data_IF_725746038945
#
_entry.id   IF_725746038945
#
_cell.length_a   1.000
_cell.length_b   1.000
_cell.length_c   1.000
_cell.angle_alpha   90.00
_cell.angle_beta   90.00
_cell.angle_gamma   90.00
#
_symmetry.space_group_name_H-M   'P 1'
#
loop_
_entity.id
_entity.type
_entity.pdbx_description
1 polymer ?
#
# COMPACT_ATOMS: atom_id res chain seq x y z
N UNK A 1 -27.27 -12.69 -31.97
CA UNK A 1 -28.45 -11.76 -32.44
C UNK A 1 -28.62 -10.35 -31.08
N UNK A 2 -29.64 -9.31 -31.16
CA UNK A 2 -29.57 -7.88 -30.49
C UNK A 2 -29.52 -8.14 -28.63
N UNK A 3 -30.53 -8.94 -28.82
CA UNK A 3 -31.32 -9.70 -27.14
C UNK A 3 -29.96 -10.26 -26.70
N UNK A 4 -29.04 -10.66 -27.14
CA UNK A 4 -27.93 -11.35 -26.28
C UNK A 4 -26.73 -10.30 -26.23
N UNK A 5 -26.63 -9.24 -26.77
CA UNK A 5 -26.09 -8.23 -26.61
C UNK A 5 -26.74 -7.46 -25.58
N UNK A 6 -27.55 -6.84 -25.72
CA UNK A 6 -28.65 -6.34 -24.39
C UNK A 6 -28.87 -6.85 -23.16
N UNK A 7 -28.72 -8.39 -23.57
CA UNK A 7 -28.68 -9.89 -21.88
C UNK A 7 -27.00 -9.51 -21.41
N UNK A 8 -26.17 -9.77 -22.34
CA UNK A 8 -24.77 -9.48 -21.89
C UNK A 8 -24.17 -8.26 -20.98
N UNK A 9 -24.82 -7.20 -21.75
CA UNK A 9 -24.77 -5.91 -20.60
C UNK A 9 -25.43 -5.52 -19.71
N UNK A 10 -26.39 -6.22 -19.58
CA UNK A 10 -27.12 -6.38 -18.21
C UNK A 10 -27.15 -7.16 -17.21
N UNK A 11 -26.84 -8.61 -17.35
CA UNK A 11 -26.00 -9.40 -16.77
C UNK A 11 -24.60 -10.16 -16.66
N UNK A 12 -23.73 -9.21 -17.24
CA UNK A 12 -22.47 -9.65 -17.89
C UNK A 12 -22.34 -10.73 -18.59
N UNK A 13 -21.49 -11.11 -19.09
CA UNK A 13 -20.88 -12.17 -19.70
C UNK A 13 -21.07 -13.76 -19.45
N UNK A 14 -21.84 -14.66 -20.13
CA UNK A 14 -22.15 -15.92 -19.70
C UNK A 14 -21.04 -16.57 -19.10
N UNK A 15 -21.40 -16.98 -17.58
CA UNK A 15 -20.04 -17.67 -16.63
C UNK A 15 -19.74 -19.01 -17.46
N UNK A 16 -20.79 -19.48 -17.12
CA UNK A 16 -20.51 -21.24 -18.61
C UNK A 16 -20.00 -21.05 -19.69
N UNK A 17 -20.15 -19.90 -20.66
CA UNK A 17 -19.39 -20.03 -21.67
C UNK A 17 -17.70 -19.65 -21.13
N UNK A 18 -17.95 -18.80 -20.69
CA UNK A 18 -16.19 -18.72 -20.01
C UNK A 18 -15.78 -19.30 -19.38
N UNK A 19 -16.11 -20.86 -18.65
CA UNK A 19 -15.64 -21.91 -18.12
C UNK A 19 -15.72 -22.75 -19.04
N UNK A 20 -16.53 -22.74 -19.83
CA UNK A 20 -16.24 -24.13 -20.99
C UNK A 20 -15.62 -23.87 -22.21
N UNK A 21 -15.59 -22.77 -22.73
CA UNK A 21 -15.43 -22.27 -23.66
C UNK A 21 -14.04 -21.32 -24.01
N UNK A 22 -13.79 -21.07 -22.77
CA UNK A 22 -12.45 -20.03 -23.16
C UNK A 22 -10.88 -20.88 -23.59
N UNK A 23 -10.90 -20.32 -24.36
CA UNK A 23 -9.10 -21.17 -25.37
C UNK A 23 -7.75 -19.58 -25.22
N UNK A 24 -7.11 -20.37 -24.79
CA UNK A 24 -5.23 -19.93 -24.45
C UNK A 24 -5.14 -19.13 -25.81
N UNK A 25 -4.60 -17.73 -25.49
CA UNK A 25 -4.25 -16.94 -26.33
C UNK A 25 -2.95 -16.48 -26.49
N UNK A 26 -2.16 -15.89 -27.81
CA UNK A 26 -1.00 -15.99 -27.28
C UNK A 26 -0.08 -14.96 -26.49
N UNK A 27 0.62 -14.65 -25.18
CA UNK A 27 1.04 -14.02 -24.54
C UNK A 27 1.02 -12.34 -25.64
N UNK A 28 0.81 -11.44 -24.64
CA UNK A 28 1.29 -9.58 -25.38
C UNK A 28 2.27 -9.78 -25.51
N UNK A 29 2.85 -8.92 -26.62
CA UNK A 29 4.00 -8.62 -26.01
C UNK A 29 4.33 -7.30 -25.31
N UNK A 30 5.65 -7.48 -24.83
CA UNK A 30 6.29 -6.06 -24.23
C UNK A 30 6.13 -5.20 -24.74
N UNK A 31 5.84 -4.37 -24.02
CA UNK A 31 5.95 -2.80 -24.09
C UNK A 31 6.19 -1.81 -22.73
N UNK A 32 7.05 -1.00 -23.71
CA UNK A 32 7.88 0.26 -22.77
C UNK A 32 7.01 0.73 -22.87
N UNK A 33 6.30 1.40 -21.15
CA UNK A 33 5.66 2.46 -21.06
C UNK A 33 6.24 3.94 -20.65
N UNK A 34 7.34 3.97 -20.39
CA UNK A 34 8.32 4.75 -19.30
C UNK A 34 8.33 6.15 -20.51
N UNK A 35 8.36 7.12 -19.89
CA UNK A 35 8.66 8.46 -20.34
C UNK A 35 9.59 9.14 -19.83
N UNK A 36 10.69 8.95 -20.74
CA UNK A 36 12.15 9.79 -20.47
C UNK A 36 12.26 10.84 -19.63
N UNK A 37 12.46 10.94 -18.62
CA UNK A 37 12.29 12.36 -18.07
C UNK A 37 14.00 12.98 -18.04
N UNK A 38 13.96 14.56 -18.60
CA UNK A 38 15.05 15.20 -18.72
C UNK A 38 16.07 14.81 -17.95
N UNK A 39 17.41 15.09 -18.42
CA UNK A 39 18.25 14.33 -17.17
C UNK A 39 18.81 15.56 -16.58
N UNK A 40 19.00 16.63 -16.93
CA UNK A 40 19.11 17.72 -16.25
C UNK A 40 18.19 18.04 -14.91
N UNK A 41 16.74 17.75 -15.02
CA UNK A 41 15.73 17.79 -14.23
C UNK A 41 15.74 16.91 -13.09
N UNK A 42 16.71 15.83 -13.43
CA UNK A 42 17.09 14.45 -12.29
C UNK A 42 18.32 15.41 -11.68
N UNK A 43 19.73 15.39 -12.21
CA UNK A 43 20.25 16.15 -11.87
C UNK A 43 20.64 17.77 -10.66
N UNK A 44 19.35 18.18 -11.14
CA UNK A 44 18.91 19.41 -10.20
C UNK A 44 18.48 19.00 -8.83
N UNK A 45 17.82 18.31 -9.17
CA UNK A 45 16.68 17.73 -7.95
C UNK A 45 17.53 16.01 -7.70
N UNK A 46 18.31 16.14 -7.62
CA UNK A 46 19.32 14.66 -7.30
C UNK A 46 18.81 14.55 -5.73
N UNK A 47 20.03 15.10 -4.78
CA UNK A 47 19.52 14.96 -3.48
C UNK A 47 18.08 15.13 -2.59
N UNK A 48 17.26 13.74 -2.27
CA UNK A 48 15.89 13.59 -1.72
C UNK A 48 16.14 13.39 -0.12
N UNK A 49 15.56 13.94 0.58
CA UNK A 49 14.58 14.09 2.01
C UNK A 49 13.71 12.91 1.85
N UNK A 50 13.71 11.99 2.63
CA UNK A 50 12.47 11.32 2.78
C UNK A 50 12.22 11.04 3.78
N UNK A 51 10.99 11.16 4.30
CA UNK A 51 10.35 11.22 5.35
C UNK A 51 9.45 10.15 5.70
N UNK A 52 9.52 8.88 6.94
CA UNK A 52 9.07 7.65 7.28
C UNK A 52 8.42 7.75 8.14
N UNK A 53 7.46 6.79 8.55
CA UNK A 53 6.62 6.50 9.56
C UNK A 53 6.25 5.37 9.37
N UNK A 54 5.04 4.60 10.35
CA UNK A 54 4.40 3.56 10.01
C UNK A 54 3.21 3.81 10.13
N UNK A 55 2.24 3.24 9.37
CA UNK A 55 0.72 2.90 9.45
C UNK A 55 -0.11 1.51 9.63
N UNK A 56 -0.45 1.35 10.61
CA UNK A 56 -1.72 0.51 10.31
C UNK A 56 -3.30 0.46 10.00
N UNK A 57 -3.67 -0.60 9.08
CA UNK A 57 -4.65 -0.60 8.58
C UNK A 57 -5.27 -2.26 9.19
N UNK A 58 -6.36 -2.92 9.75
CA UNK A 58 -6.49 -3.98 10.95
C UNK A 58 -5.17 -3.96 11.66
N UNK A 59 -4.51 -4.89 11.76
CA UNK A 59 -3.77 -5.91 11.40
C UNK A 59 -2.33 -5.62 10.56
N UNK A 60 -2.24 -4.95 8.98
CA UNK A 60 -1.59 -5.29 8.23
C UNK A 60 -0.85 -3.83 8.53
N UNK A 61 0.81 -3.77 9.11
CA UNK A 61 1.39 -2.71 9.31
C UNK A 61 1.97 -2.49 7.77
N UNK A 62 2.31 -0.99 7.74
CA UNK A 62 2.95 -0.59 6.47
C UNK A 62 4.20 0.46 7.09
N UNK A 63 5.16 0.33 6.22
CA UNK A 63 6.12 1.48 6.18
C UNK A 63 5.64 2.49 5.12
N UNK A 64 5.61 3.88 5.33
CA UNK A 64 4.95 4.62 4.74
C UNK A 64 6.32 5.97 4.17
N UNK A 65 6.43 6.00 3.38
CA UNK A 65 7.28 7.23 2.59
C UNK A 65 6.60 8.15 2.01
N UNK A 66 7.07 9.40 2.38
CA UNK A 66 7.07 10.85 0.90
C UNK A 66 8.43 11.37 1.26
N UNK A 67 8.80 11.73 0.10
CA UNK A 67 10.34 12.88 0.19
C UNK A 67 9.86 13.96 -0.44
N UNK A 68 10.38 15.11 0.36
CA UNK A 68 10.21 16.49 0.14
C UNK A 68 10.66 17.47 -1.30
N UNK A 69 10.84 16.81 -2.17
CA UNK A 69 11.82 17.04 -3.67
C UNK A 69 10.37 16.72 -4.71
N UNK A 70 10.39 15.44 -4.90
CA UNK A 70 9.48 14.94 -5.73
C UNK A 70 7.74 14.39 -5.54
N UNK A 71 7.64 14.25 -4.02
CA UNK A 71 6.12 14.06 -3.59
C UNK A 71 5.94 12.57 -3.94
N UNK A 72 6.59 11.67 -3.96
CA UNK A 72 6.45 10.19 -4.33
C UNK A 72 6.24 9.42 -3.18
N UNK A 73 5.04 8.76 -3.09
CA UNK A 73 4.77 8.28 -1.73
C UNK A 73 5.36 6.35 -1.92
N UNK A 74 5.36 5.90 -0.94
CA UNK A 74 4.90 4.52 -1.21
C UNK A 74 3.87 3.95 0.59
N UNK A 75 3.71 2.68 0.46
CA UNK A 75 3.47 1.64 1.52
C UNK A 75 3.77 0.28 1.05
N UNK A 76 4.90 0.28 1.96
CA UNK A 76 5.78 -0.91 1.88
C UNK A 76 4.87 -1.88 2.68
N UNK A 77 3.97 -2.96 2.54
CA UNK A 77 3.81 -4.00 3.74
C UNK A 77 5.02 -4.39 4.62
N UNK A 78 4.62 -4.53 5.93
CA UNK A 78 5.63 -5.26 6.91
C UNK A 78 4.63 -5.87 7.33
N UNK A 79 5.74 -7.20 8.04
CA UNK A 79 5.07 -8.49 8.48
C UNK A 79 5.37 -8.61 10.06
N UNK A 80 6.10 -7.74 10.45
CA UNK A 80 6.62 -7.90 11.85
C UNK A 80 6.98 -6.52 12.20
N UNK A 81 6.60 -6.17 13.62
CA UNK A 81 7.81 -4.42 14.30
C UNK A 81 9.19 -4.67 14.52
N UNK A 82 10.31 -5.73 13.48
CA UNK A 82 11.29 -6.08 13.81
C UNK A 82 12.18 -5.32 13.20
N UNK A 83 13.82 -4.82 13.49
CA UNK A 83 14.46 -3.95 12.85
C UNK A 83 14.51 -4.27 11.69
N UNK A 84 14.92 -5.44 11.17
CA UNK A 84 15.21 -6.30 9.78
C UNK A 84 14.11 -6.18 8.79
N UNK A 85 13.13 -6.37 9.48
CA UNK A 85 12.04 -6.12 8.52
C UNK A 85 11.36 -4.46 8.17
N UNK A 86 11.69 -3.49 8.95
CA UNK A 86 11.97 -1.95 8.76
C UNK A 86 13.32 -1.97 7.58
N UNK A 87 14.07 -2.20 7.82
CA UNK A 87 15.30 -2.44 7.05
C UNK A 87 15.32 -2.73 5.51
N UNK A 88 14.37 -4.06 5.53
CA UNK A 88 14.21 -4.20 4.41
C UNK A 88 12.79 -3.47 3.69
N UNK A 89 12.03 -3.40 4.78
CA UNK A 89 11.08 -1.87 3.90
C UNK A 89 11.78 -1.01 3.43
N UNK A 90 12.55 -0.16 3.69
CA UNK A 90 13.26 0.94 3.70
C UNK A 90 14.45 0.95 2.40
N UNK A 91 15.41 -0.54 2.69
CA UNK A 91 16.28 -1.08 1.59
C UNK A 91 15.26 -0.45 0.10
N UNK A 92 13.95 -1.69 -0.03
CA UNK A 92 13.25 -1.58 -1.55
C UNK A 92 13.00 0.24 -1.91
N UNK A 93 12.71 1.21 -0.97
CA UNK A 93 12.28 2.40 -1.01
C UNK A 93 13.83 2.91 -1.47
N UNK A 94 14.68 3.10 -0.75
CA UNK A 94 16.25 3.47 -1.39
C UNK A 94 16.79 2.71 -2.63
N UNK A 95 16.38 1.41 -2.68
CA UNK A 95 17.08 0.97 -4.08
C UNK A 95 15.73 1.44 -5.34
N UNK A 96 14.66 1.92 -5.24
CA UNK A 96 14.32 2.79 -6.16
C UNK A 96 14.69 3.98 -6.64
N UNK A 97 14.81 4.58 -5.38
CA UNK A 97 15.25 6.11 -5.65
C UNK A 97 16.69 5.95 -6.59
N UNK A 98 17.54 5.20 -6.02
CA UNK A 98 18.90 4.90 -6.69
C UNK A 98 18.49 4.58 -8.29
N UNK A 99 17.74 3.47 -8.88
CA UNK A 99 17.16 2.94 -9.49
C UNK A 99 17.14 3.86 -10.96
N UNK A 100 16.11 5.22 -10.78
CA UNK A 100 16.15 6.69 -10.93
C UNK A 100 16.90 7.61 -11.07
N UNK A 101 18.20 7.66 -10.42
CA UNK A 101 18.96 8.16 -10.62
C UNK A 101 19.16 9.39 -9.03
N UNK A 102 18.23 9.07 -8.66
CA UNK A 102 18.04 10.41 -6.77
C UNK A 102 18.95 9.68 -6.03
N UNK A 103 19.55 10.49 -5.17
CA UNK A 103 19.99 10.08 -3.82
C UNK A 103 19.55 9.97 -2.60
N UNK A 104 18.76 9.40 -1.78
CA UNK A 104 18.48 9.98 -0.82
C UNK A 104 19.51 10.32 0.24
N UNK A 105 19.89 11.60 0.89
CA UNK A 105 20.53 12.16 1.65
C UNK A 105 20.64 11.85 3.02
N UNK A 106 19.08 12.59 3.19
CA UNK A 106 18.09 12.33 4.74
C UNK A 106 17.01 11.93 5.46
N UNK A 107 17.09 10.65 5.86
CA UNK A 107 15.64 10.14 6.16
C UNK A 107 15.66 10.82 7.36
N UNK A 108 13.97 11.47 7.65
CA UNK A 108 13.74 11.97 9.10
C UNK A 108 12.14 11.08 9.36
N UNK A 109 12.56 10.66 10.31
CA UNK A 109 11.54 9.45 11.16
C UNK A 109 11.48 10.03 12.56
N UNK A 110 10.40 9.38 13.18
CA UNK A 110 10.48 9.10 14.87
C UNK A 110 11.59 7.96 15.30
N UNK A 111 11.52 8.12 16.63
CA UNK A 111 12.26 7.61 17.44
C UNK A 111 12.30 6.04 17.78
N UNK A 112 11.29 5.60 17.21
CA UNK A 112 11.17 3.94 16.86
C UNK A 112 11.87 3.48 15.93
N UNK A 113 12.73 4.26 14.65
CA UNK A 113 13.97 4.08 14.22
C UNK A 113 15.04 3.65 14.34
N UNK A 114 15.49 4.61 15.81
CA UNK A 114 16.70 4.83 16.26
C UNK A 114 17.84 3.54 16.31
N UNK A 115 16.92 2.64 16.68
CA UNK A 115 18.06 1.56 16.37
C UNK A 115 18.65 0.93 15.24
N UNK A 116 17.80 1.60 13.96
CA UNK A 116 18.08 1.32 12.56
C UNK A 116 19.39 1.97 11.94
N UNK A 117 19.79 3.13 13.16
CA UNK A 117 21.03 4.45 12.68
C UNK A 117 22.45 3.85 11.77
N UNK A 118 22.60 3.16 12.97
CA UNK A 118 24.42 2.80 12.54
C UNK A 118 24.24 2.19 11.57
N UNK A 119 22.84 0.45 11.36
CA UNK A 119 22.70 -0.42 10.75
C UNK A 119 22.96 0.61 8.56
N UNK A 120 21.96 1.95 8.93
CA UNK A 120 21.40 2.82 7.57
C UNK A 120 22.43 3.55 7.22
N UNK A 121 23.96 4.32 8.35
CA UNK A 121 24.78 4.81 8.14
C UNK A 121 25.54 4.07 7.37
N UNK A 122 25.79 3.08 7.64
CA UNK A 122 26.88 2.07 7.20
C UNK A 122 26.56 1.01 6.03
N UNK A 123 25.90 0.66 6.00
CA UNK A 123 25.59 -0.05 4.89
C UNK A 123 24.91 0.87 3.89
N UNK A 124 23.96 1.55 4.02
CA UNK A 124 23.47 2.31 3.03
C UNK A 124 23.68 4.21 2.79
N UNK A 125 25.00 4.60 3.54
CA UNK A 125 25.43 6.00 3.35
C UNK A 125 24.66 7.05 3.77
N UNK A 126 23.07 6.35 4.28
CA UNK A 126 22.29 7.85 4.63
C UNK A 126 22.57 8.18 6.01
N UNK A 127 21.80 9.65 6.53
CA UNK A 127 22.17 10.25 7.50
C UNK A 127 20.40 10.36 7.87
N UNK A 128 20.38 9.75 8.95
CA UNK A 128 19.12 9.94 9.80
C UNK A 128 18.65 10.89 10.69
N UNK A 129 18.08 11.51 11.00
CA UNK A 129 17.35 12.70 11.59
C UNK A 129 16.34 12.47 11.95
N UNK A 130 16.28 12.12 13.74
CA UNK A 130 15.06 11.85 14.53
C UNK A 130 14.62 13.38 14.94
N UNK A 131 13.36 12.92 15.06
CA UNK A 131 12.29 13.56 15.92
C UNK A 131 12.86 14.17 17.63
N UNK A 132 12.22 14.88 17.90
CA UNK A 132 12.53 15.03 19.85
C UNK A 132 11.27 14.03 19.94
N UNK A 133 11.02 13.43 20.96
CA UNK A 133 9.91 12.95 22.05
C UNK A 133 8.90 13.23 21.27
N UNK A 134 8.45 14.72 21.23
CA UNK A 134 7.11 15.69 21.11
C UNK A 134 7.11 16.02 19.92
N UNK A 135 8.25 16.10 19.00
CA UNK A 135 8.03 16.77 17.37
C UNK A 135 7.99 15.12 16.46
N UNK A 136 6.66 15.10 15.94
CA UNK A 136 6.50 14.62 14.78
C UNK A 136 6.70 15.03 13.56
N UNK A 137 7.43 14.11 12.47
CA UNK A 137 7.49 14.28 11.13
C UNK A 137 6.06 15.00 10.10
N UNK A 138 5.59 16.34 10.59
CA UNK A 138 4.48 16.93 9.77
C UNK A 138 3.38 16.32 8.33
N UNK A 139 5.31 15.80 7.68
CA UNK A 139 4.89 15.44 6.19
C UNK A 139 5.06 14.21 6.33
N UNK A 140 4.89 13.15 7.45
CA UNK A 140 4.80 12.04 7.65
C UNK A 140 3.53 11.49 7.86
N UNK A 141 2.95 12.35 9.11
CA UNK A 141 1.77 12.29 9.63
C UNK A 141 0.44 12.88 8.22
N UNK A 142 1.11 13.77 7.92
CA UNK A 142 -0.20 14.39 6.54
C UNK A 142 0.04 13.52 5.68
N UNK A 143 0.92 12.81 5.21
CA UNK A 143 0.79 11.75 4.24
C UNK A 143 0.21 10.41 4.39
N UNK A 144 0.45 9.83 5.80
CA UNK A 144 -0.48 8.69 6.36
C UNK A 144 -2.43 9.00 6.29
N UNK A 145 -2.51 10.59 6.97
CA UNK A 145 -3.92 11.06 6.86
C UNK A 145 -4.46 11.05 5.34
N UNK A 146 -3.71 11.31 4.21
CA UNK A 146 -3.87 11.03 2.66
C UNK A 146 -4.30 9.68 2.28
N UNK A 147 -3.10 8.90 2.81
CA UNK A 147 -3.50 7.46 2.73
C UNK A 147 -4.57 7.14 2.70
N UNK A 148 -5.22 7.32 4.65
CA UNK A 148 -5.83 6.71 5.42
C UNK A 148 -7.02 7.37 4.85
N UNK A 149 -7.56 8.17 3.82
CA UNK A 149 -8.45 8.91 3.24
C UNK A 149 -8.88 8.17 1.84
N UNK A 150 -7.82 8.12 1.33
CA UNK A 150 -8.20 7.38 -0.19
C UNK A 150 -8.57 6.04 0.19
N UNK A 151 -7.80 5.43 1.32
CA UNK A 151 -8.31 3.47 1.48
C UNK A 151 -9.59 3.62 1.70
N UNK A 152 -10.41 4.85 2.83
CA UNK A 152 -11.98 4.54 2.95
C UNK A 152 -12.68 4.67 2.15
N UNK A 153 -12.13 5.99 1.31
CA UNK A 153 -13.09 6.54 0.07
C UNK A 153 -13.16 4.63 -0.76
N UNK A 154 -11.80 4.44 -1.05
CA UNK A 154 -12.04 3.16 -1.86
C UNK A 154 -12.54 2.15 -1.41
N UNK A 155 -12.50 1.69 -0.04
CA UNK A 155 -13.38 1.07 0.41
C UNK A 155 -14.74 0.97 1.04
N UNK A 156 -15.66 2.13 0.74
CA UNK A 156 -16.58 2.08 0.66
C UNK A 156 -17.60 2.15 -0.73
N UNK A 157 -16.83 1.95 -1.84
CA UNK A 157 -16.98 1.92 -3.25
C UNK A 157 -17.05 -0.24 -3.00
N UNK A 158 -16.74 -0.82 -2.51
CA UNK A 158 -16.71 -2.24 -2.06
C UNK A 158 -17.99 -2.96 -1.65
N UNK A 159 -18.58 -3.84 -2.62
CA UNK A 159 -19.38 -4.56 -2.08
C UNK A 159 -19.31 -5.16 -0.91
N UNK A 160 -18.61 -5.14 -0.08
CA UNK A 160 -17.85 -6.20 0.88
C UNK A 160 -17.87 -5.07 2.45
N UNK A 161 -18.57 -5.75 3.26
CA UNK A 161 -17.95 -5.19 4.44
C UNK A 161 -16.53 -5.86 5.31
N UNK A 162 -16.59 -6.77 4.76
CA UNK A 162 -15.13 -7.21 5.34
C UNK A 162 -14.19 -7.71 4.16
N UNK A 163 -12.91 -7.54 4.33
CA UNK A 163 -11.91 -7.68 3.34
C UNK A 163 -10.69 -8.49 3.84
N UNK A 164 -10.19 -9.76 3.57
CA UNK A 164 -9.05 -10.28 4.13
C UNK A 164 -7.85 -9.44 3.89
N UNK A 165 -6.89 -10.15 4.89
CA UNK A 165 -5.46 -9.62 5.15
C UNK A 165 -4.79 -9.26 3.15
N UNK A 166 -4.71 -10.08 2.59
CA UNK A 166 -4.51 -9.68 1.51
C UNK A 166 -5.11 -8.64 0.71
N UNK A 167 -6.66 -8.39 0.50
CA UNK A 167 -7.55 -7.30 -0.07
C UNK A 167 -7.10 -5.79 0.59
N UNK A 168 -6.82 -5.83 1.88
CA UNK A 168 -6.42 -4.84 2.72
C UNK A 168 -4.83 -4.06 2.30
N UNK A 169 -3.90 -4.93 2.44
CA UNK A 169 -2.65 -5.10 1.65
C UNK A 169 -2.88 -4.28 0.59
N UNK A 170 -3.00 -5.03 -0.76
CA UNK A 170 -3.34 -4.36 -2.10
C UNK A 170 -4.25 -3.13 -1.94
N UNK A 171 -4.98 -3.22 -1.38
CA UNK A 171 -5.67 -1.83 -1.32
C UNK A 171 -4.80 -0.45 -0.63
N UNK A 172 -4.16 -0.86 0.57
CA UNK A 172 -2.97 0.14 0.78
C UNK A 172 -1.93 0.52 -0.01
N UNK A 173 -1.54 -0.22 -0.90
CA UNK A 173 -0.43 -0.07 -1.77
C UNK A 173 -1.14 0.38 -3.23
N UNK A 174 -2.46 -0.01 -3.67
CA UNK A 174 -2.70 0.53 -5.22
C UNK A 174 -3.44 2.16 -4.81
N UNK A 175 -3.76 2.20 -3.33
CA UNK A 175 -4.54 3.85 -3.63
C UNK A 175 -3.09 4.78 -2.92
N UNK A 176 -1.95 3.94 -2.45
CA UNK A 176 -0.68 5.10 -2.05
C UNK A 176 -0.10 4.94 -4.03
N UNK A 177 -0.05 3.97 -4.61
CA UNK A 177 0.49 4.33 -6.06
C UNK A 177 -0.27 5.19 -7.06
N UNK A 178 -1.81 5.47 -6.63
CA UNK A 178 -2.64 6.14 -7.59
C UNK A 178 -2.22 7.67 -7.39
N UNK A 179 -1.80 8.10 -6.00
CA UNK A 179 -1.49 9.18 -5.40
C UNK A 179 -0.12 9.77 -6.14
N UNK A 180 0.49 8.54 -6.60
CA UNK A 180 1.88 9.29 -7.75
C UNK A 180 1.45 9.28 -9.03
N UNK A 181 0.46 8.85 -9.85
CA UNK A 181 0.03 9.21 -11.21
C UNK A 181 -0.02 9.99 -11.82
N UNK A 182 -0.38 11.37 -11.01
CA UNK A 182 -0.52 12.30 -11.81
C UNK A 182 0.25 13.79 -10.80
N UNK A 183 0.80 14.68 -11.75
CA UNK A 183 1.69 15.88 -11.18
C UNK A 183 1.24 16.60 -9.64
N UNK A 184 1.39 17.07 -8.90
CA UNK A 184 1.42 16.94 -7.30
C UNK A 184 1.92 18.64 -7.45
N UNK A 185 1.06 19.45 -6.82
CA UNK A 185 1.06 21.34 -6.47
C UNK A 185 2.37 21.18 -5.38
N UNK A 186 3.11 22.22 -5.91
CA UNK A 186 4.52 21.89 -5.11
C UNK A 186 5.61 20.93 -5.30
N UNK A 187 5.03 20.07 -6.31
CA UNK A 187 6.29 18.96 -6.92
C UNK A 187 7.07 19.43 -7.81
N UNK A 188 8.30 18.84 -8.43
CA UNK A 188 9.50 19.20 -9.01
C UNK A 188 8.51 19.80 -10.64
N UNK A 189 7.59 19.19 -11.15
CA UNK A 189 7.50 19.77 -12.00
C UNK A 189 6.03 19.28 -12.51
N UNK A 190 4.76 20.07 -13.12
CA UNK A 190 3.89 20.94 -13.40
C UNK A 190 3.34 19.68 -14.73
N UNK A 191 4.15 19.08 -15.32
CA UNK A 191 3.78 17.85 -16.42
C UNK A 191 4.22 16.56 -16.33
N UNK A 192 5.48 15.92 -15.47
CA UNK A 192 5.92 14.79 -14.57
C UNK A 192 5.19 14.44 -13.03
N UNK A 193 4.64 13.19 -13.39
CA UNK A 193 4.02 12.67 -11.90
C UNK A 193 4.94 12.51 -11.08
N UNK A 194 5.10 12.21 -9.81
CA UNK A 194 6.21 11.62 -9.18
C UNK A 194 6.48 10.23 -9.05
N UNK A 195 5.46 9.21 -9.90
CA UNK A 195 5.98 7.81 -10.76
C UNK A 195 7.01 8.19 -11.84
N UNK A 196 6.43 9.23 -12.68
CA UNK A 196 7.57 9.27 -13.94
C UNK A 196 8.66 9.92 -13.54
N UNK A 197 9.24 10.60 -12.97
CA UNK A 197 10.00 10.65 -12.04
C UNK A 197 10.97 9.90 -11.43
N UNK A 198 10.57 8.97 -11.19
CA UNK A 198 11.21 7.76 -10.60
C UNK A 198 11.28 6.41 -11.90
N UNK A 199 10.75 7.06 -13.45
CA UNK A 199 11.04 5.97 -14.36
C UNK A 199 9.95 4.92 -14.11
N UNK A 200 9.22 5.05 -13.31
CA UNK A 200 8.15 4.09 -13.28
C UNK A 200 7.01 4.17 -14.39
N UNK A 201 6.58 2.63 -14.84
CA UNK A 201 5.39 3.07 -16.34
C UNK A 201 4.15 4.28 -15.74
N UNK A 202 4.02 4.64 -16.95
CA UNK A 202 2.99 5.85 -16.90
C UNK A 202 1.86 4.85 -17.01
N UNK A 203 0.62 6.22 -16.78
CA UNK A 203 -0.88 5.71 -16.70
C UNK A 203 -1.42 5.40 -17.80
N UNK A 204 -1.43 4.14 -18.50
CA UNK A 204 -1.93 3.72 -19.80
C UNK A 204 -3.99 3.48 -18.99
N UNK A 205 -4.50 4.40 -19.48
CA UNK A 205 -5.67 4.33 -19.06
C UNK A 205 -6.77 2.67 -19.71
N UNK A 206 -6.62 2.06 -21.14
CA UNK A 206 -6.90 1.39 -21.54
C UNK A 206 -6.14 -0.15 -20.82
N UNK A 207 -5.48 0.35 -20.30
CA UNK A 207 -4.33 -1.33 -19.89
C UNK A 207 -4.62 -1.28 -17.78
N UNK A 208 -4.55 -0.12 -17.49
CA UNK A 208 -4.40 0.15 -16.15
C UNK A 208 -6.18 0.43 -15.79
N UNK A 209 -7.00 0.93 -16.02
CA UNK A 209 -8.25 1.34 -15.70
C UNK A 209 -9.56 0.03 -15.87
N UNK A 210 -9.41 -0.40 -16.87
CA UNK A 210 -10.33 -1.62 -17.51
C UNK A 210 -11.23 -2.04 -16.05
N UNK A 211 -10.67 -2.10 -14.96
CA UNK A 211 -11.08 -3.29 -14.12
C UNK A 211 -10.97 -2.51 -12.19
N UNK A 212 -11.92 -2.24 -11.97
CA UNK A 212 -11.73 -1.76 -10.98
C UNK A 212 -10.86 -2.81 -9.36
N UNK A 213 -10.50 -2.44 -8.49
CA UNK A 213 -9.91 -2.80 -7.20
C UNK A 213 -11.15 -3.36 -6.84
N UNK A 214 -11.16 -4.78 -6.30
CA UNK A 214 -12.39 -5.64 -5.80
C UNK A 214 -13.26 -5.85 -6.61
N UNK A 215 -12.84 -6.04 -7.93
CA UNK A 215 -14.05 -6.84 -8.18
C UNK A 215 -13.93 -7.97 -8.73
N UNK A 216 -15.02 -8.31 -8.72
CA UNK A 216 -14.87 -10.30 -8.98
C UNK A 216 -15.13 -10.47 -10.80
N UNK A 217 -13.95 -11.39 -10.86
CA UNK A 217 -13.66 -11.64 -12.36
C UNK A 217 -13.05 -13.00 -12.67
N UNK A 218 -13.32 -13.29 -13.62
CA UNK A 218 -12.89 -14.92 -14.36
C UNK A 218 -11.55 -14.56 -14.86
N UNK A 219 -10.84 -15.23 -14.52
CA UNK A 219 -9.14 -15.52 -14.92
C UNK A 219 -9.09 -16.61 -15.77
N UNK A 220 -8.40 -16.71 -16.74
CA UNK A 220 -7.95 -17.95 -17.37
C UNK A 220 -6.50 -18.81 -16.79
N UNK A 221 -7.06 -20.11 -16.74
CA UNK A 221 -5.83 -21.05 -16.15
C UNK A 221 -4.94 -20.93 -17.26
N UNK A 222 -3.78 -20.91 -16.82
CA UNK A 222 -2.82 -20.80 -18.20
C UNK A 222 -1.91 -22.07 -17.97
N UNK A 223 -2.22 -23.03 -17.26
CA UNK A 223 -1.98 -24.37 -17.51
C UNK A 223 -2.45 -24.86 -18.96
N UNK A 224 -1.96 -26.18 -19.53
CA UNK A 224 -1.87 -26.74 -20.68
C UNK A 224 -3.85 -26.98 -20.42
N UNK A 225 -4.43 -26.91 -21.50
CA UNK A 225 -6.05 -27.34 -21.75
C UNK A 225 -5.84 -28.95 -22.10
N UNK A 226 -6.42 -29.75 -21.31
CA UNK A 226 -6.66 -31.37 -21.63
C UNK A 226 -8.19 -31.18 -22.47
N UNK A 227 -8.55 -31.92 -23.26
CA UNK A 227 -10.01 -32.27 -23.97
C UNK A 227 -10.58 -32.85 -22.98
N UNK A 228 -10.58 -32.07 -21.35
CA UNK A 228 -11.36 -32.80 -20.14
C UNK A 228 -12.47 -31.69 -20.01
N UNK A 229 -13.69 -31.99 -19.03
CA UNK A 229 -14.11 -30.89 -18.20
C UNK A 229 -13.66 -30.19 -17.14
N UNK A 230 -12.54 -30.20 -17.27
CA UNK A 230 -12.00 -28.99 -16.45
C UNK A 230 -12.56 -27.88 -16.44
N UNK A 231 -12.89 -26.78 -15.39
CA UNK A 231 -13.07 -25.36 -16.12
C UNK A 231 -11.75 -24.79 -16.47
N UNK A 232 -11.74 -23.70 -17.50
CA UNK A 232 -10.88 -23.50 -18.70
C UNK A 232 -10.22 -21.77 -17.58
N UNK A 233 -11.44 -21.58 -16.85
CA UNK A 233 -10.85 -20.07 -16.23
C UNK A 233 -11.50 -20.41 -14.26
N UNK A 234 -10.83 -19.43 -13.26
CA UNK A 234 -11.27 -19.54 -12.07
C UNK A 234 -11.67 -18.00 -11.55
N UNK A 235 -12.36 -18.29 -10.39
CA UNK A 235 -13.18 -16.92 -9.61
C UNK A 235 -12.22 -16.46 -8.91
N UNK A 236 -12.38 -15.05 -9.38
CA UNK A 236 -11.02 -14.60 -8.43
C UNK A 236 -11.09 -12.84 -8.03
N UNK A 237 -10.75 -12.28 -7.15
CA UNK A 237 -10.88 -10.89 -7.19
C UNK A 237 -9.80 -10.28 -7.58
N UNK A 238 -10.31 -9.07 -8.19
CA UNK A 238 -9.48 -8.08 -8.70
C UNK A 238 -8.36 -7.18 -7.65
N UNK A 239 -7.25 -7.03 -7.77
CA UNK A 239 -6.24 -6.56 -6.99
C UNK A 239 -5.69 -4.65 -7.55
N UNK A 240 -4.79 -5.79 -8.59
CA UNK A 240 -4.13 -3.87 -9.37
C UNK A 240 -3.40 -4.80 -10.80
N UNK A 241 -3.52 -4.22 -11.48
CA UNK A 241 -2.45 -4.42 -12.91
C UNK A 241 -1.01 -5.35 -12.49
N UNK A 242 -0.81 -5.92 -12.69
CA UNK A 242 0.56 -6.14 -12.63
C UNK A 242 1.82 -5.49 -13.25
N UNK A 243 2.95 -5.45 -12.28
CA UNK A 243 3.44 -4.05 -12.89
C UNK A 243 5.51 -5.31 -13.85
N UNK A 244 4.63 -5.86 -14.11
CA UNK A 244 5.89 -6.67 -15.10
C UNK A 244 5.77 -5.84 -16.76
N UNK A 245 6.35 -5.82 -17.85
CA UNK A 245 6.35 -4.88 -18.71
C UNK A 245 5.36 -5.67 -19.67
N UNK A 246 4.95 -7.48 -19.38
CA UNK A 246 4.30 -7.84 -20.36
C UNK A 246 2.84 -7.46 -20.03
N UNK A 247 2.49 -6.70 -19.04
CA UNK A 247 1.36 -6.75 -18.24
C UNK A 247 0.62 -7.76 -17.69
N UNK A 248 -0.76 -7.66 -17.15
CA UNK A 248 -1.58 -9.03 -16.63
C UNK A 248 -2.09 -7.88 -15.70
N UNK A 249 -2.68 -8.92 -14.80
CA UNK A 249 -3.51 -9.06 -14.02
C UNK A 249 -3.04 -9.31 -12.21
N UNK A 250 -2.89 -8.92 -11.20
CA UNK A 250 -2.91 -9.72 -9.55
C UNK A 250 -3.93 -9.45 -9.25
N UNK A 251 -4.24 -10.66 -8.78
CA UNK A 251 -5.94 -11.02 -8.58
C UNK A 251 -5.34 -11.89 -7.13
N UNK A 252 -6.37 -12.07 -6.11
CA UNK A 252 -7.43 -12.61 -5.15
C UNK A 252 -7.77 -14.09 -5.75
N UNK A 253 -7.06 -15.31 -5.82
CA UNK A 253 -8.04 -16.60 -5.72
C UNK A 253 -9.01 -16.67 -4.89
N UNK A 254 -10.17 -16.83 -5.04
CA UNK A 254 -11.42 -17.15 -4.48
C UNK A 254 -11.47 -18.34 -3.69
N UNK A 255 -10.57 -19.49 -3.83
CA UNK A 255 -10.48 -20.78 -3.54
C UNK A 255 -9.28 -20.84 -2.37
N UNK A 256 -8.57 -19.96 -2.93
CA UNK A 256 -7.37 -20.14 -1.82
C UNK A 256 -7.04 -19.10 -0.81
N UNK A 257 -7.30 -17.82 -1.38
CA UNK A 257 -7.35 -16.84 -0.91
C UNK A 257 -5.81 -15.78 -0.95
N UNK A 258 -5.16 -17.25 -2.08
CA UNK A 258 -3.80 -16.82 -2.51
C UNK A 258 -3.33 -15.22 -3.67
N UNK A 259 -2.48 -14.88 -3.61
CA UNK A 259 -2.41 -13.94 -4.89
C UNK A 259 -2.14 -14.91 -5.98
N UNK A 260 -2.34 -14.83 -7.24
CA UNK A 260 -2.21 -15.21 -8.57
C UNK A 260 -2.19 -14.19 -9.60
N UNK A 261 -1.63 -14.37 -10.48
CA UNK A 261 -0.63 -13.29 -11.80
C UNK A 261 -1.67 -13.89 -13.29
N UNK A 262 -2.39 -13.37 -13.67
CA UNK A 262 -2.82 -13.54 -15.23
C UNK A 262 -2.83 -13.14 -15.85
N UNK A 263 -2.90 -13.23 -17.50
CA UNK A 263 -2.55 -12.59 -18.16
C UNK A 263 -4.02 -11.75 -18.78
N UNK A 264 -5.13 -12.51 -18.42
CA UNK A 264 -6.33 -12.14 -19.39
C UNK A 264 -7.39 -12.75 -17.88
N UNK A 265 -8.41 -11.44 -18.11
CA UNK A 265 -9.59 -11.73 -16.84
C UNK A 265 -10.69 -10.66 -17.56
N UNK A 266 -11.78 -11.03 -17.35
CA UNK A 266 -12.94 -10.81 -17.61
C UNK A 266 -13.21 -11.04 -16.36
N UNK A 267 -14.07 -9.16 -16.55
CA UNK A 267 -15.28 -8.70 -14.83
C UNK A 267 -16.43 -9.39 -15.36
N UNK A 268 -17.09 -9.78 -13.92
CA UNK A 268 -18.39 -10.74 -14.08
C UNK A 268 -19.58 -9.55 -12.89
N UNK A 269 -20.29 -9.57 -13.04
CA UNK A 269 -21.13 -8.93 -11.69
C UNK A 269 -21.27 -9.45 -10.30
N UNK A 270 -20.78 -8.83 -9.67
CA UNK A 270 -20.66 -9.72 -7.79
C UNK A 270 -22.08 -10.43 -7.74
N UNK A 271 -21.54 -11.32 -7.42
CA UNK A 271 -23.27 -12.00 -6.67
C UNK A 271 -23.03 -12.43 -5.12
N UNK A 272 -24.19 -12.71 -4.59
CA UNK A 272 -24.30 -12.74 -3.29
C UNK A 272 -22.89 -13.90 -2.20
N UNK A 273 -23.01 -14.87 -3.19
CA UNK A 273 -22.36 -15.95 -2.87
C UNK A 273 -20.48 -15.47 -2.70
N UNK A 274 -20.30 -14.90 -3.87
CA UNK A 274 -18.83 -14.39 -4.33
C UNK A 274 -18.47 -13.24 -2.56
N UNK A 275 -19.63 -12.13 -2.67
CA UNK A 275 -19.68 -11.59 -1.45
C UNK A 275 -19.52 -12.59 0.24
N UNK A 276 -20.41 -13.18 0.17
CA UNK A 276 -20.47 -14.55 1.43
C UNK A 276 -18.95 -14.93 1.26
N UNK A 277 -18.58 -15.34 0.29
CA UNK A 277 -16.92 -15.96 0.03
C UNK A 277 -15.67 -15.52 0.93
N UNK A 278 -15.54 -13.98 0.20
CA UNK A 278 -14.65 -12.48 0.74
C UNK A 278 -15.03 -12.61 2.20
N UNK A 279 -15.94 -12.08 2.53
CA UNK A 279 -16.37 -11.88 3.90
C UNK A 279 -16.18 -13.07 4.95
N UNK A 280 -16.23 -14.23 4.52
CA UNK A 280 -15.95 -15.25 5.25
C UNK A 280 -14.61 -15.26 5.88
N UNK A 281 -14.07 -15.31 4.32
CA UNK A 281 -12.35 -15.21 4.65
C UNK A 281 -11.30 -14.40 5.40
N UNK A 282 -12.32 -12.95 5.56
CA UNK A 282 -12.13 -11.95 6.44
C UNK A 282 -12.47 -12.15 7.82
N UNK A 283 -13.66 -12.72 7.93
CA UNK A 283 -13.60 -13.24 9.64
C UNK A 283 -13.00 -14.22 10.06
N UNK A 284 -12.63 -15.28 9.20
CA UNK A 284 -11.81 -16.16 9.63
C UNK A 284 -10.31 -15.67 9.74
N UNK A 285 -9.82 -14.55 9.50
CA UNK A 285 -8.75 -13.84 9.68
C UNK A 285 -9.17 -12.44 10.94
N UNK A 286 -10.20 -12.81 11.80
CA UNK A 286 -10.86 -12.12 12.65
C UNK A 286 -10.84 -10.53 12.36
N UNK A 287 -11.36 -10.20 10.98
CA UNK A 287 -11.75 -8.83 10.65
C UNK A 287 -13.15 -8.81 10.14
N UNK A 288 -13.84 -7.96 10.85
CA UNK A 288 -15.20 -7.67 10.66
C UNK A 288 -15.56 -6.61 9.88
N UNK A 289 -14.53 -5.74 10.03
CA UNK A 289 -14.71 -4.24 9.16
C UNK A 289 -13.44 -3.85 8.68
N UNK A 290 -12.91 -2.32 8.42
CA UNK A 290 -11.88 -2.06 7.92
C UNK A 290 -11.60 -0.89 9.27
N UNK A 291 -10.57 -1.46 10.06
CA UNK A 291 -10.15 -0.03 11.34
C UNK A 291 -8.75 -0.12 11.07
N UNK A 292 -8.27 1.46 11.46
CA UNK A 292 -7.06 2.09 11.51
C UNK A 292 -7.18 2.32 12.75
N UNK A 293 -5.64 1.71 12.72
CA UNK A 293 -4.75 1.81 14.62
C UNK A 293 -3.86 2.53 14.67
N UNK A 294 -3.46 3.11 15.75
CA UNK A 294 -2.27 3.70 15.82
C UNK A 294 -0.72 2.54 16.25
N UNK A 295 -0.07 3.32 16.18
CA UNK A 295 1.21 2.14 17.19
C UNK A 295 0.76 1.62 18.26
N UNK A 296 0.03 1.88 19.55
CA UNK A 296 -0.33 1.49 20.06
C UNK A 296 -1.54 0.47 20.05
N UNK A 297 -1.73 -0.32 19.06
CA UNK A 297 -3.12 -0.85 18.21
C UNK A 297 -4.00 -0.31 19.16
N UNK A 298 -4.36 0.95 19.36
CA UNK A 298 -5.92 1.64 19.29
C UNK A 298 -6.47 1.79 18.17
N UNK A 299 -7.49 1.57 18.33
CA UNK A 299 -9.00 1.71 16.95
C UNK A 299 -8.50 3.38 16.68
N UNK A 300 -7.93 3.96 15.83
CA UNK A 300 -7.70 5.04 15.09
C UNK A 300 -9.11 6.06 15.02
N UNK A 301 -9.90 5.31 13.84
CA UNK A 301 -10.79 5.19 12.97
C UNK A 301 -11.82 4.57 13.04
N UNK A 302 -12.76 4.52 13.14
CA UNK A 302 -13.91 3.48 13.05
C UNK A 302 -14.81 4.05 12.12
N UNK A 303 -16.02 2.80 12.24
CA UNK A 303 -17.15 3.67 10.75
C UNK A 303 -17.75 4.88 10.90
N UNK A 304 -17.72 5.53 11.36
CA UNK A 304 -18.36 6.56 12.06
C UNK A 304 -17.42 8.04 11.77
N UNK A 305 -16.22 7.43 11.81
CA UNK A 305 -15.15 8.62 11.89
C UNK A 305 -15.51 9.73 10.86
N UNK A 306 -15.05 11.01 10.83
CA UNK A 306 -15.40 12.03 10.22
C UNK A 306 -14.44 13.27 9.96
N UNK A 307 -13.57 13.02 8.84
CA UNK A 307 -12.31 13.62 8.57
C UNK A 307 -12.65 15.29 8.95
N UNK A 308 -11.22 15.46 9.44
CA UNK A 308 -11.49 16.79 9.47
C UNK A 308 -11.88 17.56 11.53
N UNK A 309 -12.73 16.40 11.69
CA UNK A 309 -13.42 16.59 13.42
C UNK A 309 -13.03 15.52 14.14
N UNK A 310 -12.86 14.15 13.77
CA UNK A 310 -11.98 13.04 14.64
C UNK A 310 -10.63 13.28 14.69
N UNK A 311 -9.91 14.43 14.19
CA UNK A 311 -8.32 14.18 13.85
C UNK A 311 -8.25 15.26 15.23
N UNK A 312 -8.81 16.21 15.13
CA UNK A 312 -8.43 17.07 16.56
C UNK A 312 -8.49 16.18 17.69
N UNK A 313 -9.29 15.64 18.05
CA UNK A 313 -9.48 14.60 19.47
C UNK A 313 -8.16 13.67 19.92
N UNK A 314 -8.04 13.23 18.63
CA UNK A 314 -7.15 12.08 18.59
C UNK A 314 -5.56 12.76 18.73
N UNK A 315 -5.38 13.95 18.54
CA UNK A 315 -3.84 14.58 18.30
C UNK A 315 -3.88 15.10 19.75
N UNK A 316 -4.82 15.77 20.84
CA UNK A 316 -4.87 15.88 21.96
C UNK A 316 -4.68 14.51 22.79
N UNK A 317 -5.33 13.48 22.44
CA UNK A 317 -5.00 12.21 23.24
C UNK A 317 -3.77 11.97 22.95
N UNK A 318 -2.80 12.26 22.18
CA UNK A 318 -1.43 11.84 22.11
C UNK A 318 -0.60 12.54 22.70
N UNK A 319 -1.33 13.83 23.02
CA UNK A 319 -0.23 14.68 23.90
C UNK A 319 -0.59 14.32 24.97
N UNK A 320 -1.62 14.11 25.64
CA UNK A 320 -2.01 13.74 27.20
C UNK A 320 -1.58 12.00 27.34
N UNK A 321 -1.04 11.44 26.58
CA UNK A 321 -0.43 10.51 27.15
C UNK A 321 1.06 10.38 27.07
N UNK A 322 1.59 10.79 26.15
CA UNK A 322 2.95 11.21 26.34
C UNK A 322 3.62 11.77 27.49
N UNK A 323 2.72 12.99 28.73
CA UNK A 323 3.29 13.32 29.50
C UNK A 323 2.72 12.65 30.45
N UNK A 324 2.21 11.34 30.57
CA UNK A 324 1.32 10.74 31.65
C UNK A 324 2.64 9.97 31.77
N UNK A 325 3.40 9.80 30.92
CA UNK A 325 4.93 8.59 30.83
C UNK A 325 6.16 9.15 31.66
N UNK A 326 6.11 10.56 31.60
CA UNK A 326 8.07 11.12 31.65
C UNK A 326 7.72 11.54 33.21
N UNK A 327 6.50 10.70 34.28
CA UNK A 327 6.70 11.00 35.85
C UNK A 327 6.86 9.93 36.48
N UNK A 328 7.51 8.56 36.10
CA UNK A 328 7.68 7.99 37.09
C UNK A 328 9.64 7.25 36.46
N UNK A 329 10.33 8.41 37.52
CA UNK A 329 11.36 7.44 37.11
C UNK A 329 12.29 8.37 37.83
N UNK A 330 12.06 9.13 38.81
CA UNK A 330 13.45 10.16 39.63
C UNK A 330 13.28 9.37 40.97
N UNK A 331 13.86 8.16 41.00
CA UNK A 331 14.47 7.56 42.55
C UNK A 331 15.27 8.22 43.00
N UNK A 332 15.30 8.74 44.38
CA UNK A 332 16.67 9.26 45.59
C UNK A 332 17.26 8.42 45.77
N UNK A 333 18.56 7.78 44.83
CA UNK A 333 19.50 7.58 45.71
C UNK A 333 20.15 8.27 46.58
N UNK A 334 19.84 8.79 47.59
CA UNK A 334 20.79 9.37 48.79
C UNK A 334 21.64 7.89 49.18
N UNK A 335 22.86 7.86 48.58
CA UNK A 335 24.08 7.22 49.82
C UNK A 335 24.40 8.09 50.35
N UNK A 336 24.08 7.94 52.03
CA UNK A 336 24.93 8.59 52.83
C UNK A 336 26.49 7.46 53.20
N UNK A 337 27.63 7.67 52.85
CA UNK A 337 29.00 7.69 52.89
C UNK A 337 29.11 7.93 54.69
N UNK A 338 29.53 7.20 55.66
CA UNK A 338 29.94 7.32 56.65
C UNK A 338 30.73 6.66 56.84
N UNK A 339 31.80 7.68 56.56
CA UNK A 339 33.28 7.19 57.10
C UNK A 339 33.32 6.78 58.94
N UNK A 340 33.74 5.72 59.04
CA UNK A 340 34.30 6.02 60.73
C UNK A 340 35.83 5.10 60.68
N UNK A 341 36.54 5.16 60.95
CA UNK A 341 37.69 4.74 61.62
C UNK A 341 37.65 2.96 62.37
N UNK A 342 38.84 2.52 62.04
CA UNK A 342 39.88 2.23 62.41
C UNK A 342 40.48 1.07 62.04
#
# INVERSE_FOLDING_TARGET
SEDINIAEKIFGPDMSSLKGKSTRRKPNPVKEDIIEVPKELITQHREIDLCIDIMYVNECGFMTTIDRTIKFRSAIPITSRTHEEYYRALDVVLRLYNGAGFVIKTIHCDGEFRALMERVKDDLHVKMNFTNALDHVPEAERNNRTIKERIRAAFQRLPYKAIPRVMIRYLAMTQTQQLNLFPVKGGVSPYFSPATMLGLPSLDYNKHCQVPYGAFVQANHETNQTSSNVTRTLDAIYLRPATNMQGGHELMDLNSGHVITRARVTQIPVTEIVIRAVETMAHQQGFKDLKFKNRHKQVFHDADWIAGVDYADAADEDEEEDEAYTDNGAGDDNDDDDMDDQ
#
